data_IF_411250617928
#
_entry.id   IF_411250617928
#
_cell.length_a   1.000
_cell.length_b   1.000
_cell.length_c   1.000
_cell.angle_alpha   90.00
_cell.angle_beta   90.00
_cell.angle_gamma   90.00
#
_symmetry.space_group_name_H-M   'P 1'
#
loop_
_entity.id
_entity.type
_entity.pdbx_description
1 polymer ?
#
# COMPACT_ATOMS: atom_id res chain seq x y z
N UNK A 1 -7.39 19.39 0.31
CA UNK A 1 -6.40 19.08 2.28
C UNK A 1 -6.84 17.43 2.12
N UNK A 2 -5.30 16.88 1.72
CA UNK A 2 -5.17 15.56 1.99
C UNK A 2 -5.26 14.99 3.67
N UNK A 3 -4.85 13.72 3.85
CA UNK A 3 -4.75 13.34 5.29
C UNK A 3 -3.02 13.52 5.76
N UNK A 4 -2.19 13.96 4.63
CA UNK A 4 -0.86 14.02 4.83
C UNK A 4 -1.09 15.61 4.98
N UNK A 5 -1.89 16.83 4.66
CA UNK A 5 -1.70 18.03 5.53
C UNK A 5 -1.99 18.50 6.22
N UNK A 6 -3.15 17.41 7.12
CA UNK A 6 -3.86 17.50 7.92
C UNK A 6 -3.12 16.78 9.25
N UNK A 7 -2.25 15.72 9.06
CA UNK A 7 -1.88 15.46 9.94
C UNK A 7 -0.06 15.62 10.29
N UNK A 8 0.42 16.15 9.01
CA UNK A 8 1.94 16.39 9.21
C UNK A 8 3.11 15.70 9.28
N UNK A 9 3.49 16.30 10.28
CA UNK A 9 4.56 15.41 11.42
C UNK A 9 4.30 14.32 12.13
N UNK A 10 3.05 14.65 12.20
CA UNK A 10 2.25 13.50 13.13
C UNK A 10 2.05 12.21 12.14
N UNK A 11 2.22 12.07 11.12
CA UNK A 11 1.81 10.47 10.76
C UNK A 11 3.12 10.11 10.36
N UNK A 12 3.13 8.98 11.07
CA UNK A 12 4.01 8.25 11.43
C UNK A 12 4.07 6.90 10.94
N UNK A 13 2.75 6.27 10.02
CA UNK A 13 2.58 5.05 9.78
C UNK A 13 1.53 5.13 8.38
N UNK A 14 1.69 4.49 7.54
CA UNK A 14 0.62 4.16 6.52
C UNK A 14 0.58 2.19 6.62
N UNK A 15 -0.40 2.02 6.33
CA UNK A 15 -0.93 0.80 5.84
C UNK A 15 -1.47 0.82 4.40
N UNK A 16 -0.70 0.13 3.63
CA UNK A 16 -0.82 -0.02 1.83
C UNK A 16 -1.66 -1.06 2.01
N UNK A 17 -2.52 -0.89 1.21
CA UNK A 17 -3.94 -1.95 0.62
C UNK A 17 -4.08 -1.68 -0.67
N UNK A 18 -4.27 -2.81 -2.02
CA UNK A 18 -5.38 -2.55 -2.89
C UNK A 18 -6.54 -3.55 -2.41
N UNK A 19 -7.76 -2.74 -3.49
CA UNK A 19 -9.14 -3.28 -3.25
C UNK A 19 -9.39 -2.95 -4.47
N UNK A 20 -10.66 -4.29 -4.48
CA UNK A 20 -11.59 -4.01 -5.76
C UNK A 20 -12.59 -2.69 -5.91
N UNK A 21 -12.65 -2.30 -4.19
CA UNK A 21 -13.55 -0.74 -3.88
C UNK A 21 -14.92 -1.28 -3.43
N UNK A 22 -14.97 -2.27 -3.42
CA UNK A 22 -16.74 -3.11 -2.65
C UNK A 22 -16.54 -4.05 -1.38
N UNK A 23 -15.32 -4.37 -1.36
CA UNK A 23 -15.65 -5.95 -0.50
C UNK A 23 -14.37 -5.23 0.58
N UNK A 24 -14.46 -5.52 1.96
CA UNK A 24 -12.83 -5.56 2.71
C UNK A 24 -11.50 -6.01 2.76
N UNK A 25 -11.71 -6.75 1.10
CA UNK A 25 -10.70 -8.22 0.94
C UNK A 25 -9.22 -6.93 0.73
N UNK A 26 -8.24 -7.18 1.15
CA UNK A 26 -7.22 -6.41 0.50
C UNK A 26 -6.43 -7.33 -0.05
N UNK A 27 -6.20 -7.03 -1.15
CA UNK A 27 -5.30 -7.53 -2.66
C UNK A 27 -4.36 -7.48 -2.60
N UNK A 28 -3.06 -8.50 -3.42
CA UNK A 28 -1.90 -8.35 -3.55
C UNK A 28 -1.50 -7.00 -4.29
N UNK A 29 -0.84 -6.29 -4.39
CA UNK A 29 -0.34 -4.60 -4.84
C UNK A 29 -0.64 -5.12 -6.29
N UNK A 30 -1.15 -4.26 -6.83
CA UNK A 30 -1.79 -4.83 -8.51
C UNK A 30 -2.60 -5.38 -9.29
N UNK A 31 -3.75 -6.39 -8.56
CA UNK A 31 -4.77 -7.31 -8.43
C UNK A 31 -6.00 -6.44 -8.54
N UNK A 32 -6.05 -5.27 -7.23
CA UNK A 32 -7.25 -4.17 -7.15
C UNK A 32 -7.14 -3.37 -8.43
N UNK A 33 -8.22 -2.50 -7.84
CA UNK A 33 -8.51 -0.90 -8.50
C UNK A 33 -7.72 0.00 -7.94
N UNK A 34 -7.41 0.12 -6.83
CA UNK A 34 -6.19 1.33 -6.42
C UNK A 34 -5.44 1.93 -6.95
N UNK A 35 -5.30 2.93 -7.78
CA UNK A 35 -4.39 3.55 -8.81
C UNK A 35 -2.93 3.80 -7.87
N UNK A 36 -2.43 2.67 -7.26
CA UNK A 36 -1.50 2.49 -6.17
C UNK A 36 0.08 2.74 -6.62
N UNK A 37 0.44 3.47 -8.21
CA UNK A 37 1.66 3.69 -8.89
C UNK A 37 1.54 5.44 -8.03
N UNK A 38 0.12 5.93 -8.85
CA UNK A 38 0.01 7.93 -8.35
C UNK A 38 -0.34 8.04 -7.25
N UNK A 39 -0.73 6.91 -6.34
CA UNK A 39 -0.88 7.18 -5.08
C UNK A 39 0.93 6.92 -4.12
N UNK A 40 1.60 6.09 -4.60
CA UNK A 40 2.64 6.31 -4.17
C UNK A 40 3.62 7.83 -4.59
N UNK A 41 3.25 7.66 -5.96
CA UNK A 41 4.45 9.35 -6.42
C UNK A 41 3.90 9.85 -5.82
N UNK A 42 2.56 10.22 -5.29
CA UNK A 42 1.93 11.83 -4.44
C UNK A 42 2.69 11.70 -3.29
N UNK A 43 2.63 10.22 -2.33
CA UNK A 43 3.17 10.33 -1.16
C UNK A 43 4.64 10.73 -1.01
N UNK A 44 5.94 10.09 -2.02
CA UNK A 44 6.60 10.39 -2.18
C UNK A 44 7.08 11.95 -2.45
N UNK A 45 6.34 12.82 -3.46
CA UNK A 45 6.33 14.38 -3.78
C UNK A 45 5.79 15.19 -3.04
N UNK A 46 5.33 14.42 -1.52
CA UNK A 46 5.26 15.27 -0.38
C UNK A 46 6.40 15.18 0.72
N UNK A 47 7.26 14.15 0.17
CA UNK A 47 8.30 13.74 1.19
C UNK A 47 8.27 13.48 2.48
N UNK A 48 7.32 12.38 2.35
CA UNK A 48 6.92 11.65 3.66
C UNK A 48 7.91 10.57 3.58
N UNK A 49 8.28 10.48 4.82
CA UNK A 49 9.89 9.25 5.09
C UNK A 49 9.08 8.79 6.49
N UNK A 50 8.18 8.35 6.42
CA UNK A 50 7.72 7.61 7.70
C UNK A 50 7.72 5.79 7.05
N UNK A 51 6.81 5.03 7.87
CA UNK A 51 7.39 3.67 7.23
C UNK A 51 5.79 3.32 6.81
N UNK A 52 5.53 1.99 5.82
CA UNK A 52 4.81 1.71 5.33
C UNK A 52 4.24 0.05 5.27
N UNK A 53 3.64 -0.12 5.44
CA UNK A 53 2.88 -2.06 5.66
C UNK A 53 2.00 -2.18 4.52
N UNK A 54 2.49 -3.04 3.79
CA UNK A 54 1.31 -3.69 2.58
C UNK A 54 0.92 -4.92 3.81
N UNK A 55 -1.05 -4.44 4.00
CA UNK A 55 -1.60 -4.91 4.67
C UNK A 55 -2.56 -5.99 3.86
N UNK A 56 -1.90 -7.22 4.27
CA UNK A 56 -2.56 -8.43 3.52
C UNK A 56 -3.60 -9.25 4.78
N UNK A 57 -4.70 -9.54 4.52
CA UNK A 57 -5.67 -10.40 5.36
C UNK A 57 -6.28 -11.59 5.15
N UNK A 58 -7.80 -12.18 5.12
CA UNK A 58 -7.41 -13.72 5.25
C UNK A 58 -7.43 -14.63 4.56
N UNK A 59 -7.33 -14.03 3.38
CA UNK A 59 -6.91 -14.28 1.92
C UNK A 59 -5.91 -15.17 1.77
N UNK A 60 -4.36 -15.12 2.42
CA UNK A 60 -3.68 -15.68 1.91
C UNK A 60 -2.86 -16.11 3.15
N UNK A 61 -4.00 -16.49 4.48
CA UNK A 61 -2.99 -17.33 5.47
C UNK A 61 -3.08 -18.82 5.00
N UNK A 62 -3.41 -19.33 3.98
CA UNK A 62 -2.81 -20.67 3.59
C UNK A 62 -1.22 -20.85 3.45
N UNK A 63 -0.73 -19.60 2.89
CA UNK A 63 0.92 -19.60 2.17
C UNK A 63 1.08 -18.21 2.42
N UNK A 64 1.44 -17.92 3.81
CA UNK A 64 1.56 -16.25 4.33
C UNK A 64 2.93 -15.89 4.19
N UNK A 65 3.86 -16.52 3.87
CA UNK A 65 5.03 -16.15 3.24
C UNK A 65 5.18 -15.85 2.18
N UNK A 66 4.55 -16.82 1.25
CA UNK A 66 4.86 -16.74 -0.09
C UNK A 66 3.93 -15.46 -1.16
N UNK A 67 2.76 -15.00 0.18
CA UNK A 67 2.05 -14.42 -0.57
C UNK A 67 2.47 -12.82 -0.38
N UNK A 68 3.32 -12.59 1.19
CA UNK A 68 3.84 -11.48 1.77
C UNK A 68 5.66 -11.30 0.57
N UNK A 69 5.66 -12.48 0.30
CA UNK A 69 7.09 -12.30 -0.69
C UNK A 69 6.80 -11.23 -2.00
N UNK A 70 5.81 -12.02 -2.97
CA UNK A 70 5.28 -11.65 -3.67
C UNK A 70 4.24 -9.96 -3.69
N UNK A 71 4.03 -9.43 -2.46
CA UNK A 71 3.02 -8.74 -2.61
C UNK A 71 4.75 -7.42 -2.40
N UNK A 72 5.81 -7.99 -1.58
CA UNK A 72 6.46 -7.06 -1.46
C UNK A 72 7.63 -6.74 -2.83
N UNK A 73 7.14 -7.58 -3.36
CA UNK A 73 7.89 -7.44 -5.06
C UNK A 73 6.82 -7.25 -5.84
N UNK A 74 5.76 -7.02 -5.99
CA UNK A 74 4.45 -6.22 -6.55
C UNK A 74 4.91 -4.45 -6.23
N UNK A 75 5.19 -4.42 -4.71
CA UNK A 75 4.90 -2.78 -4.43
C UNK A 75 6.33 -2.43 -4.65
N UNK A 76 7.08 -2.48 -4.49
CA UNK A 76 8.74 -2.20 -4.94
C UNK A 76 8.54 -2.00 -6.45
N UNK A 77 8.12 -2.74 -7.42
CA UNK A 77 7.86 -2.62 -8.51
C UNK A 77 6.94 -1.49 -9.04
N UNK A 78 6.07 -1.27 -7.68
CA UNK A 78 5.29 0.38 -8.49
C UNK A 78 6.80 1.67 -7.90
N UNK A 79 7.64 1.55 -6.60
CA UNK A 79 8.34 2.58 -6.38
C UNK A 79 9.08 2.88 -7.57
N UNK A 80 9.96 1.78 -8.72
CA UNK A 80 11.30 1.68 -9.14
C UNK A 80 11.21 2.61 -10.42
N UNK A 81 10.35 3.45 -10.15
CA UNK A 81 9.78 4.74 -11.47
C UNK A 81 9.66 5.94 -11.04
#
# INVERSE_FOLDING_TARGET
MSYFDKLGDRLRHVHIVDSDGASDSHYIPGEGKIPLAALMQDIQQRGYQGYCTIELVTMYMNEPRLHAALALERFKALLAK
#
